data_IF_333650132146
#
_entry.id   IF_333650132146
#
_cell.length_a   1.000
_cell.length_b   1.000
_cell.length_c   1.000
_cell.angle_alpha   90.00
_cell.angle_beta   90.00
_cell.angle_gamma   90.00
#
_symmetry.space_group_name_H-M   'P 1'
#
loop_
_entity.id
_entity.type
_entity.pdbx_description
1 polymer ?
#
# COMPACT_ATOMS: atom_id res chain seq x y z
N UNK A 1 4.60 -22.89 -4.28
CA UNK A 1 5.95 -23.42 -3.03
C UNK A 1 6.94 -23.84 -3.74
N UNK A 2 6.95 -25.03 -5.49
CA UNK A 2 8.03 -25.68 -5.45
C UNK A 2 9.40 -24.88 -5.65
N UNK A 3 9.22 -23.34 -5.81
CA UNK A 3 10.62 -23.04 -6.25
C UNK A 3 11.23 -21.83 -4.91
N UNK A 4 10.31 -21.88 -3.61
CA UNK A 4 11.04 -20.93 -2.85
C UNK A 4 12.01 -21.79 -2.18
N UNK A 5 12.95 -20.76 -1.55
CA UNK A 5 14.53 -21.49 -0.55
C UNK A 5 13.41 -21.41 1.17
N UNK A 6 12.88 -20.24 1.31
CA UNK A 6 11.90 -19.97 2.36
C UNK A 6 10.32 -19.82 2.16
N UNK A 7 9.63 -20.54 2.41
CA UNK A 7 7.85 -20.32 2.65
C UNK A 7 7.12 -20.22 3.81
N UNK A 8 7.26 -18.97 4.20
CA UNK A 8 6.33 -18.63 5.38
C UNK A 8 4.83 -18.36 5.33
N UNK A 9 4.33 -19.77 5.83
CA UNK A 9 2.50 -19.94 5.68
C UNK A 9 2.28 -19.24 7.52
N UNK A 10 2.23 -17.65 7.02
CA UNK A 10 1.91 -17.36 8.26
C UNK A 10 0.09 -17.08 8.80
N UNK A 11 -0.36 -17.18 9.91
CA UNK A 11 -1.27 -16.85 10.14
C UNK A 11 -2.15 -15.24 9.44
N UNK A 12 -3.05 -15.28 8.93
CA UNK A 12 -4.26 -14.00 7.72
C UNK A 12 -3.94 -13.08 8.93
N UNK A 13 -3.02 -11.83 8.21
CA UNK A 13 -3.01 -10.65 9.18
C UNK A 13 -1.82 -10.17 10.23
N UNK A 14 -1.46 -11.17 10.26
CA UNK A 14 0.08 -10.91 10.69
C UNK A 14 0.87 -10.56 10.20
N UNK A 15 0.94 -9.85 9.20
CA UNK A 15 2.27 -9.27 8.09
C UNK A 15 3.00 -8.40 8.97
N UNK A 16 2.51 -7.51 9.48
CA UNK A 16 3.26 -6.42 10.44
C UNK A 16 3.83 -7.03 11.44
N UNK A 17 3.93 -8.33 12.05
CA UNK A 17 4.16 -8.82 13.20
C UNK A 17 5.72 -9.23 12.44
N UNK A 18 5.48 -10.37 11.53
CA UNK A 18 6.54 -11.12 10.61
C UNK A 18 7.63 -9.53 10.24
N UNK A 19 7.22 -8.48 9.97
CA UNK A 19 8.15 -7.72 9.11
C UNK A 19 8.80 -6.87 10.22
N UNK A 20 7.97 -6.65 11.48
CA UNK A 20 8.55 -6.15 12.85
C UNK A 20 9.77 -6.92 13.53
N UNK A 21 9.27 -8.69 13.30
CA UNK A 21 10.44 -9.64 14.07
C UNK A 21 11.75 -9.58 12.87
N UNK A 22 11.47 -9.60 11.41
CA UNK A 22 12.52 -9.86 10.45
C UNK A 22 13.41 -8.62 10.63
N UNK A 23 12.90 -7.27 10.92
CA UNK A 23 13.02 -6.09 11.36
C UNK A 23 14.09 -6.14 12.65
N UNK A 24 13.59 -6.74 13.46
CA UNK A 24 14.63 -6.41 15.00
C UNK A 24 15.65 -7.39 14.95
N UNK A 25 15.71 -8.69 13.71
CA UNK A 25 16.52 -10.02 13.62
C UNK A 25 17.56 -8.85 13.25
N UNK A 26 17.68 -8.05 11.89
CA UNK A 26 18.54 -7.27 11.05
C UNK A 26 19.07 -6.57 11.86
N UNK A 27 18.65 -5.70 13.04
CA UNK A 27 19.02 -4.55 13.78
C UNK A 27 19.90 -5.10 14.68
N UNK A 28 19.33 -6.55 15.16
CA UNK A 28 20.24 -7.44 16.21
C UNK A 28 21.73 -8.28 15.56
N UNK A 29 21.71 -8.28 14.99
CA UNK A 29 22.61 -9.22 13.68
C UNK A 29 23.62 -7.67 13.29
N UNK A 30 23.02 -6.28 13.11
CA UNK A 30 24.06 -5.35 12.44
C UNK A 30 23.84 -5.42 11.09
N UNK A 31 22.87 -5.96 10.37
CA UNK A 31 22.64 -6.40 9.14
C UNK A 31 21.90 -4.99 8.52
N UNK A 32 21.96 -3.78 9.03
CA UNK A 32 21.67 -2.44 8.06
C UNK A 32 22.36 -1.74 8.22
N UNK A 33 22.16 -1.14 6.94
CA UNK A 33 22.74 0.12 6.24
C UNK A 33 22.88 1.50 7.49
N UNK A 34 23.28 1.95 8.15
CA UNK A 34 23.72 3.13 9.11
C UNK A 34 24.17 4.16 8.71
N UNK A 35 24.85 4.19 7.38
CA UNK A 35 25.42 5.57 6.70
C UNK A 35 23.53 5.45 5.44
N UNK A 36 23.01 4.89 4.95
CA UNK A 36 21.81 5.01 4.60
C UNK A 36 20.89 5.27 5.13
N UNK A 37 20.77 4.69 6.38
CA UNK A 37 19.68 5.22 7.16
C UNK A 37 20.18 6.43 7.82
N UNK A 38 20.94 7.19 8.49
CA UNK A 38 21.61 8.55 8.45
C UNK A 38 21.53 9.45 7.71
N UNK A 39 21.61 9.36 6.43
CA UNK A 39 21.58 10.15 5.14
C UNK A 39 20.37 10.41 4.49
N UNK A 40 19.51 9.13 4.37
CA UNK A 40 18.08 8.81 3.34
C UNK A 40 16.91 8.73 4.26
N UNK A 41 17.17 8.48 5.66
CA UNK A 41 15.45 7.82 6.51
C UNK A 41 15.25 8.97 7.44
N UNK A 42 14.14 9.15 7.78
CA UNK A 42 13.56 9.59 9.17
C UNK A 42 12.89 8.44 10.24
N UNK A 43 12.95 8.91 11.67
CA UNK A 43 12.07 7.79 12.34
C UNK A 43 12.63 6.68 12.66
N UNK A 44 14.14 6.56 12.32
CA UNK A 44 14.94 5.02 12.84
C UNK A 44 14.42 4.71 14.14
N UNK A 45 14.96 5.63 14.91
CA UNK A 45 14.85 5.05 16.38
C UNK A 45 13.59 5.14 17.16
N UNK A 46 12.37 5.68 16.64
CA UNK A 46 11.29 5.26 16.60
C UNK A 46 10.84 3.83 16.16
N UNK A 47 11.04 3.44 14.87
CA UNK A 47 10.98 2.40 14.23
C UNK A 47 11.86 0.87 14.69
N UNK A 48 12.92 1.35 15.57
CA UNK A 48 14.04 0.15 16.40
C UNK A 48 12.95 0.27 17.69
N UNK A 49 12.43 1.37 18.67
CA UNK A 49 11.91 1.02 19.78
C UNK A 49 10.40 -0.29 19.64
N UNK A 50 10.12 0.39 18.15
CA UNK A 50 8.24 -0.80 18.03
C UNK A 50 8.83 -1.89 17.20
N UNK A 51 9.83 -2.63 16.80
CA UNK A 51 10.29 -3.68 16.37
C UNK A 51 10.60 -4.42 17.44
N UNK A 52 11.47 -3.71 18.75
CA UNK A 52 12.03 -4.16 20.07
C UNK A 52 10.81 -4.43 21.02
N UNK A 53 9.51 -4.10 20.67
CA UNK A 53 8.29 -4.46 21.56
C UNK A 53 8.12 -5.51 22.02
N UNK A 54 8.35 -6.47 20.95
CA UNK A 54 8.05 -7.73 20.91
C UNK A 54 9.37 -8.62 20.65
N UNK A 55 9.20 -9.82 21.65
CA UNK A 55 10.42 -11.28 21.23
C UNK A 55 10.30 -11.63 19.75
N UNK A 56 11.34 -12.60 19.46
CA UNK A 56 11.10 -13.22 17.96
C UNK A 56 10.04 -14.73 18.48
N UNK A 57 9.60 -15.29 19.65
CA UNK A 57 8.99 -16.43 20.16
C UNK A 57 8.08 -15.66 20.39
N UNK A 58 7.46 -14.67 20.34
CA UNK A 58 6.21 -14.14 20.89
C UNK A 58 5.89 -13.57 19.39
N UNK A 59 6.52 -13.04 18.23
CA UNK A 59 5.75 -13.00 17.07
C UNK A 59 5.82 -14.39 16.42
N UNK A 60 6.86 -14.85 16.44
CA UNK A 60 6.71 -16.83 15.75
C UNK A 60 4.88 -17.28 16.61
N UNK A 61 4.99 -16.69 17.80
CA UNK A 61 3.53 -17.28 17.88
C UNK A 61 2.45 -16.74 17.51
N UNK A 62 2.28 -15.60 17.64
CA UNK A 62 1.19 -14.41 16.98
C UNK A 62 1.36 -15.45 15.18
N UNK A 63 2.35 -15.42 14.81
CA UNK A 63 2.57 -15.60 13.11
C UNK A 63 2.09 -17.21 13.14
N UNK A 64 2.22 -17.71 13.54
CA UNK A 64 2.01 -19.27 13.50
C UNK A 64 3.12 -20.04 12.74
N UNK A 65 4.47 -19.33 12.89
CA UNK A 65 4.98 -19.73 12.28
C UNK A 65 6.80 -20.32 13.41
N UNK A 66 7.36 -21.17 12.99
CA UNK A 66 8.67 -21.45 13.59
C UNK A 66 9.82 -20.47 14.05
N UNK A 67 10.57 -20.02 14.56
CA UNK A 67 11.34 -19.21 14.92
C UNK A 67 12.35 -19.45 14.01
N UNK A 68 12.63 -20.38 13.82
CA UNK A 68 13.84 -20.95 12.67
C UNK A 68 13.91 -20.48 11.53
N UNK A 69 12.39 -20.48 10.85
CA UNK A 69 11.59 -19.91 10.03
C UNK A 69 11.71 -18.84 9.27
N UNK A 70 11.88 -17.83 10.73
CA UNK A 70 11.54 -16.14 10.97
C UNK A 70 13.53 -15.84 10.75
N UNK A 71 13.90 -16.11 11.16
CA UNK A 71 15.16 -15.79 11.36
C UNK A 71 16.17 -16.71 9.94
N UNK A 72 16.06 -17.64 9.49
CA UNK A 72 16.09 -17.75 8.24
C UNK A 72 15.72 -17.11 6.99
N UNK A 73 14.72 -16.56 7.22
CA UNK A 73 14.55 -15.18 6.32
C UNK A 73 15.07 -13.77 6.14
N UNK A 74 15.39 -13.60 8.20
CA UNK A 74 16.09 -12.31 7.95
C UNK A 74 17.54 -12.57 7.83
N UNK A 75 18.06 -14.17 7.70
CA UNK A 75 19.70 -14.36 7.14
C UNK A 75 19.47 -13.84 5.81
N UNK A 76 18.69 -14.35 4.75
CA UNK A 76 18.37 -14.45 3.30
C UNK A 76 18.77 -12.87 3.51
N UNK A 77 18.13 -12.26 3.80
CA UNK A 77 17.51 -10.40 3.65
C UNK A 77 19.06 -10.18 4.10
N UNK A 78 19.79 -10.01 5.47
CA UNK A 78 20.94 -9.75 5.67
C UNK A 78 22.09 -10.04 4.89
N UNK A 79 22.14 -11.34 4.35
CA UNK A 79 23.67 -11.83 3.09
C UNK A 79 22.69 -11.19 1.65
N UNK A 80 22.12 -10.79 1.28
CA UNK A 80 21.47 -10.10 0.15
C UNK A 80 22.31 -8.97 -0.39
N UNK A 81 22.51 -9.53 -1.54
CA UNK A 81 23.73 -8.61 -2.18
C UNK A 81 22.50 -7.23 -3.02
N UNK A 82 21.44 -7.60 -3.42
CA UNK A 82 19.95 -6.66 -3.48
C UNK A 82 19.13 -7.48 -3.18
N UNK A 83 17.62 -6.48 -3.20
CA UNK A 83 16.51 -7.51 -2.23
C UNK A 83 15.41 -6.46 -2.71
N UNK A 84 14.53 -7.60 -3.36
CA UNK A 84 13.34 -6.71 -4.48
C UNK A 84 12.23 -7.43 -3.36
N UNK A 85 11.46 -6.64 -2.48
CA UNK A 85 10.32 -7.03 -1.92
C UNK A 85 8.80 -7.08 -3.09
N UNK A 86 8.45 -8.35 -3.25
CA UNK A 86 7.18 -7.67 -4.56
C UNK A 86 5.92 -7.96 -3.45
N UNK A 87 4.46 -7.68 -3.50
CA UNK A 87 3.81 -7.79 -3.40
C UNK A 87 2.25 -7.50 -3.97
N UNK A 88 1.11 -8.08 -3.87
CA UNK A 88 -0.09 -7.82 -4.44
C UNK A 88 -1.38 -7.21 -3.21
N UNK A 89 -2.28 -7.84 -3.30
CA UNK A 89 -3.39 -7.60 -2.56
C UNK A 89 -3.71 -8.44 -1.37
N UNK A 90 -2.84 -9.47 -1.31
CA UNK A 90 -2.32 -9.88 0.46
C UNK A 90 -2.08 -8.51 1.45
N UNK A 91 -1.45 -7.68 1.01
CA UNK A 91 -1.67 -6.81 1.72
C UNK A 91 -2.06 -5.23 1.70
N UNK A 92 -2.74 -5.25 0.46
CA UNK A 92 -3.17 -3.97 0.16
C UNK A 92 -4.59 -3.87 0.42
N UNK A 93 -5.46 -5.21 0.39
CA UNK A 93 -7.04 -5.65 0.74
C UNK A 93 -6.98 -6.17 2.56
N UNK A 94 -6.66 -5.21 3.29
CA UNK A 94 -6.65 -4.91 4.91
C UNK A 94 -7.18 -3.99 5.34
N UNK A 95 -7.47 -4.01 6.30
CA UNK A 95 -8.20 -2.65 7.02
C UNK A 95 -6.75 -1.74 7.23
N UNK A 96 -5.65 -2.11 7.78
CA UNK A 96 -4.31 -1.50 7.79
C UNK A 96 -3.35 -2.12 6.71
N UNK A 97 -4.08 -1.77 5.32
CA UNK A 97 -3.04 -2.02 4.27
C UNK A 97 -1.65 -0.99 4.13
N UNK A 98 -2.34 0.31 4.75
CA UNK A 98 -1.02 1.12 4.50
C UNK A 98 0.13 0.88 5.87
N UNK A 99 -0.16 0.31 6.54
CA UNK A 99 0.44 0.05 7.66
C UNK A 99 1.06 -1.52 7.53
N UNK A 100 0.78 -1.88 6.52
CA UNK A 100 1.31 -3.22 6.45
C UNK A 100 2.39 -3.00 5.17
N UNK A 101 2.29 -2.26 4.42
CA UNK A 101 3.04 -1.70 3.12
C UNK A 101 4.74 -0.83 3.40
N UNK A 102 3.95 0.03 4.78
CA UNK A 102 4.89 0.19 5.21
C UNK A 102 5.75 -0.75 6.11
N UNK A 103 5.46 -1.40 6.57
CA UNK A 103 6.25 -2.12 7.30
C UNK A 103 7.19 -3.22 6.71
N UNK A 104 6.79 -3.69 5.42
CA UNK A 104 7.75 -3.97 4.25
C UNK A 104 9.06 -3.30 3.58
N UNK A 105 8.00 -2.12 3.13
CA UNK A 105 9.20 -1.36 2.73
C UNK A 105 10.15 -0.95 4.04
N UNK A 106 10.34 -0.93 5.23
CA UNK A 106 10.89 -0.61 6.43
C UNK A 106 11.99 -1.31 6.61
N UNK A 107 11.88 -2.64 5.72
CA UNK A 107 12.73 -3.59 5.62
C UNK A 107 14.25 -3.25 4.32
N UNK A 108 13.49 -2.76 3.53
CA UNK A 108 13.80 -1.85 2.29
C UNK A 108 14.85 -0.96 2.62
N UNK A 109 14.70 -0.06 3.77
CA UNK A 109 14.82 1.42 3.93
C UNK A 109 15.87 0.71 4.99
N UNK A 110 15.71 0.08 5.99
CA UNK A 110 16.90 -0.48 7.40
C UNK A 110 17.91 -1.09 6.34
N UNK A 111 18.09 -1.81 5.68
CA UNK A 111 19.23 -2.22 4.71
C UNK A 111 19.24 -1.49 3.51
N UNK A 112 19.16 -0.48 3.15
CA UNK A 112 19.50 0.13 2.28
C UNK A 112 19.38 -0.57 0.62
N UNK A 113 18.52 -1.49 0.95
CA UNK A 113 18.21 -2.01 -0.43
C UNK A 113 16.99 -0.78 -1.15
N UNK A 114 17.55 0.26 -1.70
CA UNK A 114 16.16 0.67 -2.92
C UNK A 114 17.10 1.87 -3.06
N UNK A 115 16.80 2.08 -4.39
CA UNK A 115 17.50 3.39 -5.28
C UNK A 115 18.85 2.82 -6.06
N UNK A 116 18.52 1.35 -5.93
CA UNK A 116 20.02 0.66 -6.23
C UNK A 116 19.28 -0.84 -7.48
N UNK A 117 20.02 -1.14 -8.81
CA UNK A 117 19.67 -2.24 -9.56
C UNK A 117 19.31 -3.47 -8.87
N UNK A 118 18.56 -4.18 -8.97
CA UNK A 118 18.04 -5.61 -8.15
C UNK A 118 17.72 -5.12 -6.77
N UNK A 119 17.24 -4.09 -6.54
CA UNK A 119 16.69 -3.51 -5.31
C UNK A 119 15.41 -2.97 -4.94
N UNK A 120 14.64 -3.28 -3.96
CA UNK A 120 13.38 -2.31 -3.92
C UNK A 120 12.38 -2.62 -3.66
N UNK A 121 11.54 -2.24 -3.19
CA UNK A 121 9.95 -2.14 -2.91
C UNK A 121 8.89 -2.00 -4.17
N UNK A 122 8.41 -3.60 -4.81
CA UNK A 122 7.56 -3.40 -6.26
C UNK A 122 6.25 -4.00 -5.66
N UNK A 123 5.22 -3.13 -5.75
CA UNK A 123 3.90 -3.31 -6.13
C UNK A 123 3.60 -3.79 -7.01
N UNK A 124 2.62 -5.35 -7.19
CA UNK A 124 2.67 -5.10 -8.06
C UNK A 124 1.15 -5.58 -8.72
N UNK A 125 1.02 -4.47 -9.68
CA UNK A 125 -0.49 -4.28 -9.44
C UNK A 125 -1.23 -4.97 -11.09
N UNK A 126 -2.38 -5.33 -10.95
CA UNK A 126 -3.26 -6.64 -11.22
C UNK A 126 -3.62 -6.13 -12.99
N UNK A 127 -4.10 -5.08 -12.70
CA UNK A 127 -4.90 -4.50 -14.37
C UNK A 127 -4.10 -3.79 -15.18
N UNK A 128 -3.88 -4.17 -16.47
CA UNK A 128 -3.16 -3.64 -17.33
C UNK A 128 -2.82 -2.69 -17.34
N UNK A 129 -3.63 -1.11 -17.29
CA UNK A 129 -3.43 -0.23 -16.99
C UNK A 129 -3.52 0.46 -15.40
N UNK A 130 -3.57 -0.21 -14.54
CA UNK A 130 -3.87 0.12 -13.41
C UNK A 130 -2.82 1.78 -13.16
N UNK A 131 -2.10 1.69 -13.20
CA UNK A 131 -1.25 2.77 -12.80
C UNK A 131 -1.35 4.11 -14.10
N UNK A 132 -1.78 4.27 -15.18
CA UNK A 132 -1.84 4.69 -16.23
C UNK A 132 -3.28 5.94 -15.99
N UNK A 133 -4.62 5.13 -15.60
CA UNK A 133 -5.45 5.42 -14.70
C UNK A 133 -4.98 6.49 -13.39
N UNK A 134 -4.39 6.30 -12.89
CA UNK A 134 -3.86 7.59 -11.87
C UNK A 134 -2.86 8.02 -12.47
N UNK A 135 -2.14 8.29 -13.30
CA UNK A 135 -1.61 8.86 -13.93
C UNK A 135 -2.37 10.64 -14.86
N UNK A 136 -3.32 9.54 -15.49
CA UNK A 136 -4.18 10.53 -16.28
C UNK A 136 -5.21 11.41 -15.60
N UNK A 137 -5.20 11.34 -14.05
CA UNK A 137 -6.39 12.09 -13.40
C UNK A 137 -7.42 11.14 -12.41
N UNK A 138 -7.37 9.59 -13.18
CA UNK A 138 -8.46 8.54 -12.45
C UNK A 138 -8.88 8.81 -10.97
N UNK A 139 -7.92 9.12 -10.53
CA UNK A 139 -7.72 9.34 -8.74
C UNK A 139 -9.20 10.55 -8.21
N UNK A 140 -9.65 10.73 -7.38
CA UNK A 140 -10.84 11.37 -7.07
C UNK A 140 -9.98 12.45 -6.42
N UNK A 141 -8.74 12.20 -5.42
CA UNK A 141 -8.27 13.00 -4.70
C UNK A 141 -6.63 14.08 -5.30
N UNK A 142 -6.59 13.26 -6.76
CA UNK A 142 -4.94 13.30 -7.03
C UNK A 142 -5.77 14.06 -8.80
N UNK A 143 -4.52 15.16 -9.30
CA UNK A 143 -4.71 15.78 -10.61
C UNK A 143 -3.92 14.92 -11.64
N UNK A 144 -3.68 14.96 -12.82
CA UNK A 144 -3.21 14.60 -13.70
C UNK A 144 -1.50 15.00 -13.40
N UNK A 145 -0.46 13.91 -14.05
CA UNK A 145 0.20 13.70 -13.97
C UNK A 145 0.78 13.48 -12.01
N UNK A 146 0.42 12.73 -11.52
CA UNK A 146 0.54 13.33 -10.12
C UNK A 146 0.78 14.48 -8.92
N UNK A 147 0.04 15.35 -9.81
CA UNK A 147 -0.17 16.82 -9.33
C UNK A 147 -1.18 16.69 -8.24
N UNK A 148 -0.57 17.14 -6.74
CA UNK A 148 -1.37 17.32 -5.66
C UNK A 148 -2.76 18.62 -5.46
N UNK A 149 -3.75 17.73 -5.63
CA UNK A 149 -5.12 18.43 -5.52
C UNK A 149 -4.89 19.57 -4.74
N UNK A 150 -4.30 19.48 -3.33
CA UNK A 150 -4.30 20.55 -2.57
C UNK A 150 -3.86 21.79 -2.98
N UNK A 151 -3.00 21.26 -3.47
CA UNK A 151 -1.54 22.74 -4.36
C UNK A 151 -2.28 23.34 -4.95
N UNK A 152 -2.70 24.85 -4.93
CA UNK A 152 -2.69 25.77 -5.35
C UNK A 152 -2.41 25.61 -6.78
N UNK A 153 -1.09 25.96 -6.85
CA UNK A 153 -0.31 26.16 -8.23
C UNK A 153 -0.42 24.90 -9.19
N UNK A 154 -0.57 23.47 -8.34
CA UNK A 154 -0.91 22.58 -9.19
C UNK A 154 -2.63 22.55 -9.94
N UNK A 155 -3.03 23.19 -9.27
CA UNK A 155 -4.80 23.22 -10.18
C UNK A 155 -4.34 24.25 -10.58
N UNK A 156 -3.71 25.42 -10.40
CA UNK A 156 -4.12 26.65 -11.58
C UNK A 156 -3.33 25.99 -12.80
N UNK A 157 -2.09 25.66 -13.20
CA UNK A 157 -1.53 24.81 -13.96
C UNK A 157 -2.56 23.80 -15.35
N UNK A 158 -3.18 23.33 -14.32
CA UNK A 158 -4.46 22.35 -15.13
C UNK A 158 -5.44 23.05 -15.32
N UNK A 159 -5.91 24.12 -15.06
CA UNK A 159 -7.14 25.16 -15.20
C UNK A 159 -6.46 25.55 -16.31
N UNK A 160 -5.07 26.34 -16.49
CA UNK A 160 -4.66 27.10 -17.77
C UNK A 160 -4.82 25.87 -19.02
N UNK A 161 -4.08 25.09 -18.78
CA UNK A 161 -4.03 23.91 -19.45
C UNK A 161 -5.18 23.37 -20.42
N UNK A 162 -6.89 23.33 -19.51
CA UNK A 162 -7.96 23.00 -19.85
C UNK A 162 -9.28 24.09 -20.08
N UNK A 163 -8.24 25.76 -20.51
CA UNK A 163 -8.94 26.93 -20.31
C UNK A 163 -9.31 27.56 -19.93
N UNK A 164 -8.90 27.68 -18.69
CA UNK A 164 -9.73 28.62 -17.06
C UNK A 164 -10.72 27.76 -16.76
N UNK A 165 -10.95 26.53 -16.94
CA UNK A 165 -12.39 25.89 -15.93
C UNK A 165 -11.57 25.81 -13.99
N UNK A 166 -12.31 26.16 -13.25
CA UNK A 166 -12.23 25.97 -12.00
C UNK A 166 -12.32 24.65 -11.66
N UNK A 167 -11.00 24.52 -10.89
CA UNK A 167 -11.25 23.14 -10.34
C UNK A 167 -11.30 23.46 -8.51
N UNK A 168 -12.22 22.33 -8.43
CA UNK A 168 -12.12 22.48 -6.76
C UNK A 168 -10.79 21.98 -6.02
N UNK A 169 -10.20 22.20 -4.97
CA UNK A 169 -9.94 21.86 -4.09
C UNK A 169 -9.94 20.90 -3.01
N UNK A 170 -11.57 20.51 -2.94
CA UNK A 170 -11.62 19.44 -2.72
C UNK A 170 -11.90 18.23 -3.32
N UNK A 171 -11.54 17.21 -3.18
CA UNK A 171 -11.63 15.63 -2.93
C UNK A 171 -12.87 15.03 -3.49
N UNK A 172 -12.81 14.56 -4.75
CA UNK A 172 -14.07 13.68 -4.78
C UNK A 172 -14.19 12.36 -3.74
N UNK A 173 -15.53 12.44 -4.12
CA UNK A 173 -15.85 10.74 -2.96
C UNK A 173 -14.86 9.35 -3.94
N UNK A 174 -14.20 8.70 -3.21
CA UNK A 174 -13.79 7.31 -3.61
C UNK A 174 -14.85 6.49 -4.00
N UNK A 175 -14.47 5.19 -4.57
CA UNK A 175 -15.50 4.21 -5.45
C UNK A 175 -16.77 4.16 -4.27
N UNK A 176 -16.30 3.48 -2.75
CA UNK A 176 -16.78 2.89 -1.61
C UNK A 176 -18.43 4.41 -1.53
N UNK A 177 -17.45 5.28 -1.08
CA UNK A 177 -17.89 6.59 -0.58
C UNK A 177 -19.16 7.25 -1.76
N UNK A 178 -18.45 7.06 -3.36
CA UNK A 178 -19.73 6.92 -3.73
C UNK A 178 -21.31 6.15 -3.60
N UNK A 179 -21.41 4.78 -3.36
CA UNK A 179 -22.17 4.32 -3.22
C UNK A 179 -23.11 4.76 -2.04
N UNK A 180 -22.41 4.64 -0.48
CA UNK A 180 -22.71 5.23 0.55
C UNK A 180 -23.58 6.62 0.49
N UNK A 181 -22.68 7.60 -0.32
CA UNK A 181 -23.51 8.86 -1.15
C UNK A 181 -24.96 8.60 -2.23
N UNK A 182 -24.74 7.37 -2.89
CA UNK A 182 -26.28 7.17 -3.35
C UNK A 182 -27.23 7.15 -2.59
N UNK A 183 -26.95 5.95 -1.34
CA UNK A 183 -27.42 5.61 -0.61
C UNK A 183 -28.52 7.11 0.40
N UNK A 184 -27.72 7.24 0.52
CA UNK A 184 -28.07 8.65 1.45
C UNK A 184 -29.05 9.87 0.87
N UNK A 185 -28.48 9.35 -0.77
CA UNK A 185 -29.32 10.82 -1.69
C UNK A 185 -28.34 11.89 -2.06
N UNK A 186 -27.09 11.98 -1.50
CA UNK A 186 -26.24 13.26 -1.85
C UNK A 186 -25.88 13.27 -3.04
N UNK A 187 -25.10 12.26 -4.02
CA UNK A 187 -24.99 11.30 -5.17
C UNK A 187 -26.23 11.34 -5.75
N UNK A 188 -26.67 11.47 -6.55
CA UNK A 188 -27.91 11.56 -7.50
C UNK A 188 -27.86 10.94 -8.87
N UNK A 189 -26.61 11.12 -9.49
CA UNK A 189 -26.09 10.41 -10.63
C UNK A 189 -24.88 9.95 -10.53
N UNK A 190 -24.57 8.41 -11.18
CA UNK A 190 -23.29 7.68 -11.23
C UNK A 190 -22.97 7.55 -13.06
N UNK A 191 -22.01 7.73 -13.19
CA UNK A 191 -21.38 6.81 -14.74
C UNK A 191 -20.31 6.08 -14.50
N UNK A 192 -20.98 4.32 -14.74
CA UNK A 192 -19.56 3.31 -14.49
C UNK A 192 -19.17 3.00 -16.22
N UNK A 193 -18.23 3.42 -16.05
CA UNK A 193 -17.08 2.95 -17.28
C UNK A 193 -16.32 1.84 -17.20
N UNK A 194 -16.27 1.22 -18.11
CA UNK A 194 -15.57 -0.14 -18.26
C UNK A 194 -15.00 -1.18 -16.25
N UNK A 195 -16.18 -0.93 -15.77
CA UNK A 195 -16.31 -1.98 -14.66
C UNK A 195 -17.76 -2.39 -14.31
N UNK A 196 -17.82 -3.10 -13.25
CA UNK A 196 -19.08 -3.69 -12.59
C UNK A 196 -19.03 -3.95 -11.39
N UNK A 197 -19.44 -2.51 -10.57
CA UNK A 197 -19.88 -2.90 -9.00
C UNK A 197 -20.36 -3.53 -8.32
N UNK A 198 -21.60 -4.57 -9.19
CA UNK A 198 -22.31 -5.55 -8.68
C UNK A 198 -21.09 -6.57 -8.93
N UNK A 199 -20.10 -6.94 -8.80
CA UNK A 199 -19.25 -8.15 -9.05
C UNK A 199 -17.73 -7.64 -8.44
N UNK A 200 -17.33 -6.79 -8.60
CA UNK A 200 -16.14 -6.39 -8.03
C UNK A 200 -16.22 -5.61 -6.35
N UNK A 201 -17.77 -5.18 -6.01
CA UNK A 201 -17.37 -4.72 -4.43
C UNK A 201 -17.84 -5.06 -3.58
N UNK A 202 -17.11 -5.23 -2.41
CA UNK A 202 -16.69 -6.17 -1.10
C UNK A 202 -18.27 -6.18 -0.94
N UNK A 203 -19.36 -5.24 -0.88
CA UNK A 203 -20.86 -5.15 -0.58
C UNK A 203 -21.88 -5.57 -1.57
N UNK A 204 -22.07 -6.35 -2.49
CA UNK A 204 -22.89 -5.76 -3.33
C UNK A 204 -24.44 -5.64 -2.71
N UNK A 205 -24.46 -5.65 -2.05
CA UNK A 205 -26.21 -5.40 -1.22
C UNK A 205 -25.90 -4.12 -1.03
N UNK A 206 -25.23 -3.39 -0.58
CA UNK A 206 -25.24 -2.00 -0.53
C UNK A 206 -25.07 -1.36 -1.95
N UNK A 207 -24.13 -1.67 -2.80
CA UNK A 207 -23.91 -0.94 -4.14
C UNK A 207 -25.22 -1.13 -4.74
N UNK A 208 -26.15 -2.53 -5.08
CA UNK A 208 -27.32 -2.85 -5.65
C UNK A 208 -28.78 -1.51 -5.13
N UNK A 209 -28.08 -1.13 -3.60
CA UNK A 209 -29.56 -0.59 -2.91
C UNK A 209 -28.96 1.01 -3.63
N UNK A 210 -27.93 1.73 -3.81
CA UNK A 210 -27.03 2.61 -4.35
C UNK A 210 -27.52 3.12 -5.47
N UNK A 211 -27.62 1.60 -6.47
CA UNK A 211 -27.87 1.75 -7.71
C UNK A 211 -29.60 1.99 -7.66
N UNK A 212 -30.02 1.25 -7.62
CA UNK A 212 -31.83 1.71 -7.65
C UNK A 212 -32.34 3.33 -6.76
N UNK A 213 -31.76 3.65 -6.14
CA UNK A 213 -31.70 4.93 -5.41
C UNK A 213 -31.16 5.70 -6.44
N UNK A 214 -30.36 5.59 -7.51
CA UNK A 214 -29.70 6.56 -8.31
C UNK A 214 -30.83 6.99 -9.27
N UNK A 215 -30.76 8.23 -9.55
CA UNK A 215 -32.00 8.76 -10.91
C UNK A 215 -31.18 8.44 -11.54
N UNK A 216 -29.93 8.39 -11.99
CA UNK A 216 -29.33 8.29 -12.87
C UNK A 216 -28.12 7.16 -13.47
N UNK A 217 -28.07 6.14 -14.20
CA UNK A 217 -26.93 5.21 -13.96
C UNK A 217 -26.65 5.17 -15.59
N UNK A 218 -25.24 5.53 -15.86
CA UNK A 218 -24.49 5.50 -17.00
C UNK A 218 -23.82 4.21 -17.29
#
# INVERSE_FOLDING_TARGET
VSLADVHLQLNPGTDITLNHAIGRLLIENGDIDLDFIKNHTEGFEQYKKIVFQRTLAEAAEICGLDEATILLAAQHIGNAKGFISMWTMGLNQSAVGVNKNLSLINLNLITGHIGKPGSGPFSLTGQPNAMGGREVGGLSNMLPAHRNLANPKHREEVQQFWGGTHISEKAGLTATEMFDALNDGKLKAIWIVCTNPLVSLPNVRIAEEGLKKAKFVV
#
